data_IF_974161698879
#
_entry.id   IF_974161698879
#
_cell.length_a   1.000
_cell.length_b   1.000
_cell.length_c   1.000
_cell.angle_alpha   90.00
_cell.angle_beta   90.00
_cell.angle_gamma   90.00
#
_symmetry.space_group_name_H-M   'P 1'
#
loop_
_entity.id
_entity.type
_entity.pdbx_description
1 polymer ?
#
# COMPACT_ATOMS: atom_id res chain seq x y z
N UNK A 1 -5.80 -16.00 -19.67
CA UNK A 1 -5.63 -14.75 -20.24
C UNK A 1 -4.07 -14.26 -20.90
N UNK A 2 -3.81 -14.73 -22.24
CA UNK A 2 -2.52 -14.37 -22.74
C UNK A 2 -2.45 -13.01 -22.86
N UNK A 3 -2.96 -11.98 -22.36
CA UNK A 3 -2.74 -10.80 -22.15
C UNK A 3 -2.35 -10.49 -20.97
N UNK A 4 -2.14 -11.61 -20.23
CA UNK A 4 -1.45 -11.17 -18.38
C UNK A 4 -0.34 -10.89 -18.38
N UNK A 5 0.76 -9.75 -18.47
CA UNK A 5 2.00 -9.91 -17.48
C UNK A 5 2.14 -9.93 -16.26
N UNK A 6 3.51 -10.69 -16.46
CA UNK A 6 4.12 -10.35 -14.30
C UNK A 6 4.31 -9.29 -14.02
N UNK A 7 4.32 -8.39 -14.95
CA UNK A 7 4.29 -6.99 -14.54
C UNK A 7 2.95 -6.41 -13.63
N UNK A 8 1.78 -6.96 -15.04
CA UNK A 8 0.19 -6.59 -14.13
C UNK A 8 0.06 -7.03 -13.09
N UNK A 9 0.62 -8.00 -12.51
CA UNK A 9 0.43 -9.19 -11.23
C UNK A 9 1.28 -8.27 -10.42
N UNK A 10 2.33 -7.95 -9.96
CA UNK A 10 3.13 -6.75 -9.93
C UNK A 10 2.68 -5.91 -9.35
N UNK A 11 1.99 -5.00 -10.17
CA UNK A 11 1.19 -3.91 -9.89
C UNK A 11 0.15 -4.07 -9.10
N UNK A 12 -0.78 -5.09 -9.44
CA UNK A 12 -1.91 -5.09 -8.69
C UNK A 12 -1.52 -5.59 -7.10
N UNK A 13 -0.28 -6.44 -7.06
CA UNK A 13 -0.22 -6.79 -6.18
C UNK A 13 0.35 -5.64 -4.88
N UNK A 14 1.48 -4.62 -5.68
CA UNK A 14 1.95 -3.45 -4.80
C UNK A 14 1.09 -2.39 -3.74
N UNK A 15 -0.33 -2.37 -5.52
CA UNK A 15 -1.25 -1.33 -5.07
C UNK A 15 -2.75 -2.04 -3.87
N UNK A 16 -2.45 -3.55 -3.65
CA UNK A 16 -3.09 -3.97 -2.49
C UNK A 16 -2.24 -3.46 -1.43
N UNK A 17 -0.62 -4.12 -1.45
CA UNK A 17 0.09 -3.54 -0.29
C UNK A 17 -0.14 -2.44 0.51
N UNK A 18 0.04 -1.59 -0.92
CA UNK A 18 -0.14 -0.25 -0.50
C UNK A 18 -1.55 -0.32 0.58
N UNK A 19 -2.94 -0.47 0.31
CA UNK A 19 -3.99 -0.64 0.72
C UNK A 19 -4.04 -0.99 1.89
N UNK A 20 -3.65 -2.22 2.45
CA UNK A 20 -3.31 -2.72 3.55
C UNK A 20 -2.78 -2.04 4.58
N UNK A 21 -2.33 -0.74 4.16
CA UNK A 21 -1.46 0.76 4.99
C UNK A 21 0.10 0.29 5.10
N UNK A 22 0.73 -0.59 4.34
CA UNK A 22 2.24 -0.88 4.20
C UNK A 22 3.04 0.87 3.96
N UNK A 23 3.85 0.55 4.55
CA UNK A 23 5.07 2.23 4.89
C UNK A 23 5.44 2.01 3.43
N UNK A 24 5.73 3.20 3.46
CA UNK A 24 6.72 3.47 2.28
C UNK A 24 8.11 2.44 2.07
N UNK A 25 8.57 2.40 3.37
CA UNK A 25 9.84 1.75 3.50
C UNK A 25 9.69 -0.10 3.36
N UNK A 26 8.49 -0.68 3.75
CA UNK A 26 7.54 -1.94 3.43
C UNK A 26 7.24 -1.89 1.65
N UNK A 27 7.01 -1.14 1.24
CA UNK A 27 6.50 -1.16 -0.18
C UNK A 27 8.00 -1.04 -1.26
N UNK A 28 8.98 0.17 -0.84
CA UNK A 28 10.31 -0.02 -1.05
C UNK A 28 10.67 -1.42 -1.31
N UNK A 29 11.08 -2.15 -0.01
CA UNK A 29 11.60 -3.01 -0.12
C UNK A 29 10.25 -4.94 -0.66
N UNK A 30 9.51 -4.40 -0.68
CA UNK A 30 8.58 -5.26 -1.05
C UNK A 30 8.56 -5.37 -2.87
N UNK A 31 8.52 -4.20 -3.62
CA UNK A 31 9.09 -4.25 -5.00
C UNK A 31 10.56 -3.92 -5.23
N UNK A 32 11.56 -3.86 -4.08
CA UNK A 32 12.79 -3.40 -4.59
C UNK A 32 13.22 -2.19 -5.30
N UNK A 33 12.19 -0.88 -4.56
CA UNK A 33 12.68 0.09 -5.60
C UNK A 33 13.51 0.88 -4.57
N UNK A 34 14.50 1.60 -5.53
CA UNK A 34 16.05 1.90 -5.04
C UNK A 34 15.10 3.21 -4.69
N UNK A 35 14.29 3.98 -5.30
CA UNK A 35 13.75 5.57 -5.16
C UNK A 35 12.67 5.36 -4.02
N UNK A 36 11.92 6.60 -3.50
CA UNK A 36 10.72 6.27 -2.68
C UNK A 36 9.75 7.05 -3.97
N UNK A 37 10.05 7.63 -4.86
CA UNK A 37 9.40 8.46 -5.97
C UNK A 37 8.59 7.17 -6.77
N UNK A 38 9.16 6.33 -7.03
CA UNK A 38 9.02 4.84 -7.38
C UNK A 38 7.73 3.97 -6.58
N UNK A 39 8.12 4.27 -5.21
CA UNK A 39 6.93 3.32 -4.40
C UNK A 39 5.71 4.46 -4.17
N UNK A 40 5.75 5.72 -3.59
CA UNK A 40 4.79 6.70 -3.65
C UNK A 40 3.76 6.62 -4.78
N UNK A 41 3.90 6.15 -6.20
CA UNK A 41 3.06 5.66 -7.03
C UNK A 41 1.79 4.79 -6.63
N UNK A 42 2.01 4.03 -5.38
CA UNK A 42 0.82 3.40 -5.09
C UNK A 42 0.47 3.41 -3.93
N UNK A 43 0.95 4.81 -3.07
CA UNK A 43 0.70 4.97 -2.19
C UNK A 43 -1.11 5.98 -1.82
N UNK A 44 -1.32 6.07 -3.32
CA UNK A 44 -2.56 6.90 -3.62
C UNK A 44 -3.75 5.86 -2.98
N UNK A 45 -3.27 4.61 -3.04
CA UNK A 45 -4.62 2.80 -2.53
C UNK A 45 -4.64 3.15 -1.00
N UNK A 46 -3.62 3.88 -0.55
CA UNK A 46 -3.85 4.19 1.25
C UNK A 46 -4.85 5.55 1.26
N UNK A 47 -5.16 6.57 0.38
CA UNK A 47 -5.78 7.59 0.81
C UNK A 47 -7.16 7.21 1.12
N UNK A 48 -7.15 8.00 2.35
CA UNK A 48 -8.32 8.09 3.47
C UNK A 48 -8.36 6.75 4.06
N UNK A 49 -7.40 6.59 4.54
CA UNK A 49 -7.09 5.66 5.72
C UNK A 49 -6.63 6.40 6.91
N UNK A 50 -6.71 7.45 7.19
CA UNK A 50 -6.91 8.36 9.05
C UNK A 50 -7.87 8.04 9.03
N UNK A 51 -9.47 7.33 8.23
CA UNK A 51 -10.77 7.71 8.90
C UNK A 51 -10.70 5.84 9.77
N UNK A 52 -9.72 5.31 9.15
CA UNK A 52 -9.50 3.74 10.12
C UNK A 52 -9.06 3.61 10.97
N UNK A 53 -8.01 4.52 10.92
CA UNK A 53 -6.46 5.01 11.84
C UNK A 53 -7.60 5.40 12.53
N UNK A 54 -8.06 6.30 12.83
CA UNK A 54 -9.25 7.22 13.88
C UNK A 54 -10.16 6.10 14.68
N UNK A 55 -11.21 5.63 13.89
CA UNK A 55 -11.69 4.55 14.35
C UNK A 55 -11.18 3.52 15.01
N UNK A 56 -9.80 3.14 14.89
CA UNK A 56 -9.32 1.91 15.67
C UNK A 56 -8.80 2.73 16.76
N UNK A 57 -7.58 3.90 16.33
CA UNK A 57 -7.64 4.56 17.72
C UNK A 57 -8.60 4.56 19.26
N UNK A 58 -9.84 5.36 18.95
CA UNK A 58 -11.22 5.02 19.29
C UNK A 58 -11.17 4.17 20.18
N UNK A 59 -11.07 2.89 19.65
CA UNK A 59 -11.21 1.77 19.94
C UNK A 59 -10.31 1.23 21.30
N UNK A 60 -9.34 1.48 20.94
CA UNK A 60 -7.88 1.73 22.00
C UNK A 60 -7.92 2.33 23.02
N UNK A 61 -8.62 3.56 22.90
CA UNK A 61 -8.99 4.41 24.00
C UNK A 61 -10.64 3.57 24.72
N UNK A 62 -11.11 3.35 24.30
CA UNK A 62 -12.16 2.96 25.01
C UNK A 62 -12.80 1.85 25.53
N UNK A 63 -11.46 0.75 24.91
CA UNK A 63 -11.63 -0.47 25.70
C UNK A 63 -10.36 -0.76 27.09
#
# INVERSE_FOLDING_TARGET
RPDLRFHDLRHSGAVLAAATGATLAELMGRLGHSTPAAAMRYQHAAQGRDKQIAALLSKLATG
#
